data_IF_841906564673
#
_entry.id   IF_841906564673
#
_cell.length_a   1.000
_cell.length_b   1.000
_cell.length_c   1.000
_cell.angle_alpha   90.00
_cell.angle_beta   90.00
_cell.angle_gamma   90.00
#
_symmetry.space_group_name_H-M   'P 1'
#
loop_
_entity.id
_entity.type
_entity.pdbx_description
1 polymer ?
#
# COMPACT_ATOMS: atom_id res chain seq x y z
N UNK A 1 3.93 -49.94 -13.38
CA UNK A 1 2.25 -49.98 -14.24
C UNK A 1 1.39 -48.87 -14.32
N UNK A 2 1.20 -48.71 -15.37
CA UNK A 2 0.43 -47.67 -16.30
C UNK A 2 -1.20 -47.58 -15.40
N UNK A 3 -1.13 -46.99 -14.69
CA UNK A 3 -2.60 -46.92 -13.80
C UNK A 3 -3.25 -45.40 -15.21
N UNK A 4 -3.73 -46.42 -15.95
CA UNK A 4 -4.93 -46.03 -17.55
C UNK A 4 -5.93 -45.73 -16.55
N UNK A 5 -6.38 -44.23 -16.16
CA UNK A 5 -7.82 -43.81 -16.17
C UNK A 5 -8.95 -44.47 -17.22
N UNK A 6 -9.64 -45.09 -16.71
CA UNK A 6 -10.56 -45.94 -17.15
C UNK A 6 -11.61 -44.98 -18.68
N UNK A 7 -11.25 -44.81 -19.76
CA UNK A 7 -11.89 -43.78 -20.45
C UNK A 7 -13.10 -44.21 -20.85
N UNK A 8 -14.16 -43.66 -20.43
CA UNK A 8 -15.37 -43.52 -20.95
C UNK A 8 -16.19 -43.43 -21.96
N UNK A 9 -15.45 -43.28 -22.32
CA UNK A 9 -16.08 -43.31 -24.34
C UNK A 9 -15.86 -44.73 -25.29
N UNK A 10 -15.88 -45.78 -23.83
CA UNK A 10 -15.96 -46.76 -24.61
C UNK A 10 -17.32 -46.83 -25.39
N UNK A 11 -17.44 -47.36 -26.87
CA UNK A 11 -18.59 -47.62 -27.75
C UNK A 11 -18.93 -49.18 -27.47
N UNK A 12 -19.49 -49.44 -26.19
CA UNK A 12 -20.31 -50.50 -26.08
C UNK A 12 -21.71 -50.26 -25.68
N UNK A 13 -22.38 -51.85 -25.78
CA UNK A 13 -23.97 -51.55 -24.73
C UNK A 13 -23.95 -50.69 -23.54
N UNK A 14 -24.93 -50.21 -22.92
CA UNK A 14 -25.15 -49.07 -22.79
C UNK A 14 -24.89 -49.71 -20.93
N UNK A 15 -25.39 -51.10 -21.08
CA UNK A 15 -25.21 -51.91 -19.42
C UNK A 15 -23.74 -52.28 -19.03
N UNK A 16 -23.02 -51.92 -20.03
CA UNK A 16 -21.05 -52.50 -19.97
C UNK A 16 -20.59 -51.71 -18.80
N UNK A 17 -21.32 -50.26 -18.77
CA UNK A 17 -20.77 -49.03 -18.11
C UNK A 17 -21.14 -48.82 -16.58
N UNK A 18 -22.19 -49.69 -16.33
CA UNK A 18 -22.56 -49.81 -15.01
C UNK A 18 -22.14 -50.89 -14.49
N UNK A 19 -21.59 -50.11 -13.49
CA UNK A 19 -21.12 -51.75 -12.18
C UNK A 19 -22.35 -51.80 -10.80
N UNK A 20 -22.34 -52.92 -11.11
CA UNK A 20 -23.13 -53.35 -9.96
C UNK A 20 -22.65 -52.87 -8.26
N UNK A 21 -23.49 -52.61 -7.58
CA UNK A 21 -22.85 -52.61 -5.98
C UNK A 21 -22.32 -53.37 -5.52
N UNK A 22 -22.85 -55.38 -5.95
CA UNK A 22 -22.11 -55.92 -5.08
C UNK A 22 -20.69 -56.20 -6.11
N UNK A 23 -20.43 -55.89 -7.41
CA UNK A 23 -18.97 -56.20 -7.84
C UNK A 23 -18.02 -55.04 -7.11
N UNK A 24 -18.89 -53.81 -6.98
CA UNK A 24 -17.96 -52.74 -6.67
C UNK A 24 -17.22 -53.09 -5.02
N UNK A 25 -18.03 -53.98 -4.25
CA UNK A 25 -18.00 -54.16 -2.73
C UNK A 25 -17.51 -55.66 -2.81
N UNK A 26 -16.95 -56.39 -4.07
CA UNK A 26 -15.72 -57.56 -4.42
C UNK A 26 -14.65 -56.66 -4.68
N UNK A 27 -15.25 -55.87 -5.41
CA UNK A 27 -13.63 -55.13 -6.13
C UNK A 27 -13.03 -54.46 -4.75
N UNK A 28 -13.86 -53.76 -3.90
CA UNK A 28 -13.21 -53.21 -2.86
C UNK A 28 -12.19 -54.52 -1.84
N UNK A 29 -12.88 -55.57 -1.20
CA UNK A 29 -12.69 -56.63 -0.73
C UNK A 29 -11.46 -57.01 -1.00
N UNK A 30 -11.23 -57.57 -2.71
CA UNK A 30 -9.74 -58.26 -3.22
C UNK A 30 -9.00 -57.29 -3.31
N UNK A 31 -8.99 -55.74 -2.99
CA UNK A 31 -7.98 -54.76 -3.21
C UNK A 31 -7.55 -54.73 -1.72
N UNK A 32 -8.47 -54.37 -0.77
CA UNK A 32 -8.15 -54.59 0.88
C UNK A 32 -7.44 -55.90 1.36
N UNK A 33 -7.40 -57.54 0.26
CA UNK A 33 -6.95 -58.46 1.07
C UNK A 33 -5.76 -58.57 0.50
N UNK A 34 -5.32 -57.97 -1.18
CA UNK A 34 -4.23 -57.96 -1.25
C UNK A 34 -3.30 -56.83 -0.74
N UNK A 35 -3.73 -55.72 -0.11
CA UNK A 35 -3.05 -54.74 0.20
C UNK A 35 -2.61 -55.33 1.61
N UNK A 36 -3.37 -55.68 2.72
CA UNK A 36 -3.27 -56.57 3.93
C UNK A 36 -1.84 -57.72 3.30
N UNK A 37 -1.95 -58.21 2.44
CA UNK A 37 -1.18 -59.50 2.24
C UNK A 37 0.38 -58.74 1.94
N UNK A 38 0.12 -57.63 1.18
CA UNK A 38 1.93 -57.37 0.65
C UNK A 38 2.05 -56.26 1.69
N UNK A 39 1.28 -55.94 2.90
CA UNK A 39 1.87 -55.04 4.21
C UNK A 39 2.00 -56.10 5.10
N UNK A 40 1.53 -57.97 5.13
CA UNK A 40 2.05 -58.47 6.19
C UNK A 40 3.18 -58.94 5.62
N UNK A 41 3.54 -59.28 3.93
CA UNK A 41 4.47 -59.80 3.28
C UNK A 41 5.79 -58.94 3.88
N UNK A 42 5.35 -57.55 4.26
CA UNK A 42 6.64 -56.84 4.69
C UNK A 42 6.98 -56.80 5.63
N UNK A 43 5.57 -57.68 6.76
CA UNK A 43 6.22 -57.36 8.25
C UNK A 43 5.89 -56.56 9.04
N UNK A 44 4.91 -55.29 8.51
CA UNK A 44 4.62 -53.79 9.09
C UNK A 44 2.81 -54.02 8.98
N UNK A 45 2.60 -53.33 10.34
CA UNK A 45 1.12 -53.45 10.30
C UNK A 45 0.63 -52.26 9.18
N UNK A 46 -0.72 -52.65 9.09
CA UNK A 46 -1.20 -51.71 7.72
C UNK A 46 -1.80 -50.59 7.94
N UNK A 47 -1.10 -49.19 7.44
CA UNK A 47 -1.40 -48.03 8.15
C UNK A 47 -3.02 -48.50 8.32
N UNK A 48 -3.89 -47.67 9.48
CA UNK A 48 -5.37 -47.60 9.06
C UNK A 48 -6.15 -46.89 7.89
N UNK A 49 -7.07 -47.70 7.43
CA UNK A 49 -7.82 -47.46 6.55
C UNK A 49 -8.04 -46.18 6.15
N UNK A 50 -8.35 -45.03 5.47
CA UNK A 50 -8.67 -43.73 5.27
C UNK A 50 -10.16 -43.69 5.52
N UNK A 51 -10.32 -43.37 6.48
CA UNK A 51 -11.71 -42.93 7.05
C UNK A 51 -12.80 -42.77 5.74
N UNK A 52 -13.38 -43.32 5.07
CA UNK A 52 -14.07 -42.59 3.52
C UNK A 52 -14.96 -41.23 4.57
N UNK A 53 -14.87 -40.40 3.80
CA UNK A 53 -15.20 -39.24 4.13
C UNK A 53 -16.71 -38.91 4.24
N UNK A 54 -17.06 -38.94 5.71
CA UNK A 54 -18.18 -39.03 5.96
C UNK A 54 -19.37 -38.19 5.17
N UNK A 55 -20.38 -38.86 4.17
CA UNK A 55 -21.44 -38.41 3.11
C UNK A 55 -21.58 -36.63 4.05
N UNK A 56 -20.61 -36.34 3.36
CA UNK A 56 -21.37 -34.49 3.47
C UNK A 56 -22.56 -34.39 2.95
N UNK A 57 -23.78 -33.98 3.87
CA UNK A 57 -25.12 -33.95 3.38
C UNK A 57 -25.09 -32.42 2.84
N UNK A 58 -24.35 -31.45 2.62
CA UNK A 58 -24.25 -30.67 1.62
C UNK A 58 -24.23 -30.92 -0.21
N UNK A 59 -25.30 -30.02 -0.44
CA UNK A 59 -25.18 -29.99 -2.16
C UNK A 59 -23.84 -30.14 -2.68
N UNK A 60 -23.83 -30.96 -3.92
CA UNK A 60 -22.65 -30.65 -4.77
C UNK A 60 -22.15 -29.59 -5.06
N UNK A 61 -23.08 -28.32 -5.27
CA UNK A 61 -23.17 -26.90 -5.55
C UNK A 61 -22.13 -26.21 -4.26
N UNK A 62 -22.83 -26.80 -3.26
CA UNK A 62 -21.81 -26.08 -2.33
C UNK A 62 -20.83 -26.58 -2.11
N UNK A 63 -20.19 -27.31 -2.23
CA UNK A 63 -19.07 -28.21 -2.26
C UNK A 63 -17.93 -27.07 -3.21
N UNK A 64 -18.62 -27.47 -4.48
CA UNK A 64 -18.10 -26.52 -5.44
C UNK A 64 -17.61 -25.45 -5.03
N UNK A 65 -18.69 -24.37 -4.08
CA UNK A 65 -18.70 -23.16 -4.20
C UNK A 65 -17.44 -22.94 -2.90
N UNK A 66 -17.49 -24.02 -1.97
CA UNK A 66 -16.33 -24.01 -0.70
C UNK A 66 -15.13 -24.33 -1.54
N UNK A 67 -14.89 -25.10 -2.45
CA UNK A 67 -13.51 -25.25 -2.57
C UNK A 67 -12.99 -24.07 -3.63
N UNK A 68 -14.23 -23.09 -4.57
CA UNK A 68 -13.73 -22.20 -5.23
C UNK A 68 -13.22 -21.07 -4.20
N UNK A 69 -13.88 -20.87 -3.03
CA UNK A 69 -13.69 -19.60 -2.07
C UNK A 69 -12.19 -20.33 -1.66
N UNK A 70 -12.27 -21.18 -1.06
CA UNK A 70 -10.78 -21.93 -0.23
C UNK A 70 -9.51 -21.34 -0.99
N UNK A 71 -9.62 -21.82 -2.69
CA UNK A 71 -8.66 -21.45 -3.90
C UNK A 71 -8.63 -20.18 -3.22
N UNK A 72 -9.70 -19.09 -3.53
CA UNK A 72 -8.99 -17.92 -3.74
C UNK A 72 -8.83 -17.27 -2.55
N UNK A 73 -9.37 -17.52 -1.41
CA UNK A 73 -8.84 -17.40 -0.59
C UNK A 73 -7.19 -17.70 -0.17
N UNK A 74 -6.80 -18.55 0.05
CA UNK A 74 -5.56 -19.09 -0.10
C UNK A 74 -4.76 -18.21 -1.36
N UNK A 75 -5.15 -17.84 -2.39
CA UNK A 75 -4.63 -17.04 -2.96
C UNK A 75 -4.37 -15.57 -3.06
N UNK A 76 -5.61 -15.00 -2.10
CA UNK A 76 -5.57 -13.91 -2.00
C UNK A 76 -4.59 -13.52 -0.46
N UNK A 77 -4.09 -15.00 0.54
CA UNK A 77 -3.22 -14.71 1.28
C UNK A 77 -1.92 -14.35 0.64
N UNK A 78 -1.44 -15.56 -0.26
CA UNK A 78 -0.14 -15.85 -0.60
C UNK A 78 -0.05 -14.42 -1.12
N UNK A 79 -1.10 -13.63 -2.13
CA UNK A 79 -0.78 -12.75 -2.82
C UNK A 79 -0.87 -11.01 -2.16
N UNK A 80 -1.62 -11.14 -0.53
CA UNK A 80 -1.48 -10.24 -0.03
C UNK A 80 -0.56 -9.56 0.61
N UNK A 81 0.12 -10.44 1.55
CA UNK A 81 1.51 -10.30 1.78
C UNK A 81 2.43 -9.71 0.60
N UNK A 82 2.34 -10.31 -1.10
CA UNK A 82 3.53 -10.39 -1.91
C UNK A 82 2.75 -8.74 -1.78
N UNK A 83 1.89 -8.37 -2.35
CA UNK A 83 1.68 -7.10 -2.84
C UNK A 83 1.69 -5.76 -1.34
N UNK A 84 2.21 -5.83 -0.04
CA UNK A 84 2.18 -5.56 0.58
C UNK A 84 3.55 -4.66 1.18
N UNK A 85 4.40 -5.78 0.58
CA UNK A 85 6.39 -5.37 0.40
C UNK A 85 6.80 -5.42 -1.05
N UNK A 86 6.07 -4.58 -1.67
CA UNK A 86 7.31 -4.51 -2.52
C UNK A 86 7.99 -3.26 -2.75
N UNK A 87 9.06 -3.22 -3.54
CA UNK A 87 9.82 -2.58 -4.39
C UNK A 87 9.04 -0.93 -4.62
N UNK A 88 10.06 0.05 -4.23
CA UNK A 88 9.36 1.17 -4.73
C UNK A 88 9.99 1.11 -6.42
N UNK A 89 8.90 1.77 -7.27
CA UNK A 89 9.18 2.06 -8.60
C UNK A 89 9.85 3.31 -8.32
N UNK A 90 10.65 3.61 -9.73
CA UNK A 90 11.74 4.87 -9.88
C UNK A 90 10.88 6.06 -10.12
N UNK A 91 10.44 6.19 -10.28
CA UNK A 91 9.03 7.56 -10.43
C UNK A 91 8.67 8.16 -8.90
N UNK A 92 8.60 6.49 -7.94
CA UNK A 92 7.93 6.99 -6.72
C UNK A 92 9.20 7.28 -5.17
N UNK A 93 10.59 6.78 -5.71
CA UNK A 93 11.18 7.13 -5.23
C UNK A 93 12.27 8.84 -5.82
N UNK A 94 12.03 8.99 -7.03
CA UNK A 94 12.31 10.29 -7.37
C UNK A 94 10.81 11.17 -6.73
N UNK A 95 9.87 10.63 -6.69
CA UNK A 95 8.53 11.93 -5.83
C UNK A 95 8.95 11.81 -4.20
N UNK A 96 9.56 10.79 -3.73
CA UNK A 96 9.97 11.17 -2.12
C UNK A 96 11.17 12.04 -2.37
N UNK A 97 12.17 11.64 -2.82
CA UNK A 97 12.91 12.96 -2.84
C UNK A 97 13.00 14.16 -3.47
N UNK A 98 11.90 14.44 -4.40
CA UNK A 98 11.40 15.89 -4.55
C UNK A 98 10.47 16.39 -3.58
N UNK A 99 9.77 15.49 -2.47
CA UNK A 99 9.34 16.14 -1.20
C UNK A 99 10.15 16.10 -0.29
N UNK A 100 11.34 15.69 0.03
CA UNK A 100 12.46 15.53 0.94
C UNK A 100 13.17 17.25 0.37
N UNK A 101 13.51 17.19 -0.88
CA UNK A 101 14.16 18.12 -1.50
C UNK A 101 13.26 19.52 -1.01
N UNK A 102 11.77 19.67 -1.50
CA UNK A 102 11.21 20.87 -1.15
C UNK A 102 11.15 21.27 -0.03
N UNK A 103 11.34 19.92 1.41
CA UNK A 103 10.73 20.31 3.05
C UNK A 103 12.25 21.14 3.19
N UNK A 104 13.39 20.35 2.54
CA UNK A 104 14.44 20.75 3.00
C UNK A 104 14.84 22.62 2.43
N UNK A 105 14.47 22.94 1.29
CA UNK A 105 13.98 24.29 0.54
C UNK A 105 13.55 25.31 1.27
N UNK A 106 12.44 24.46 2.15
CA UNK A 106 11.25 25.94 2.72
C UNK A 106 11.78 25.56 3.91
N UNK A 107 12.80 24.71 4.33
CA UNK A 107 13.69 25.27 5.82
C UNK A 107 14.55 25.72 5.88
N UNK A 108 15.05 25.97 4.51
CA UNK A 108 16.52 26.54 4.43
C UNK A 108 16.29 28.26 4.50
N UNK A 109 14.96 28.47 3.76
CA UNK A 109 14.50 29.44 3.38
C UNK A 109 13.91 30.13 4.81
N UNK A 110 13.29 29.10 5.26
CA UNK A 110 12.81 29.69 6.95
C UNK A 110 13.77 30.45 7.39
N UNK A 111 14.89 29.27 7.42
CA UNK A 111 16.26 29.68 8.25
C UNK A 111 16.92 31.18 7.90
N UNK A 112 17.36 31.15 6.29
CA UNK A 112 17.94 32.22 5.98
C UNK A 112 16.88 33.47 6.06
N UNK A 113 15.81 33.33 5.97
CA UNK A 113 14.46 34.73 6.54
C UNK A 113 14.57 35.28 8.12
N UNK A 114 14.95 34.16 8.79
CA UNK A 114 14.78 34.27 10.78
C UNK A 114 16.34 34.78 10.57
N UNK A 115 17.15 34.23 9.73
CA UNK A 115 19.05 34.81 9.94
C UNK A 115 18.97 36.47 9.72
N UNK A 116 18.69 37.11 8.61
CA UNK A 116 18.29 38.16 8.22
C UNK A 116 18.07 38.95 9.27
N UNK A 117 16.42 38.70 9.52
CA UNK A 117 15.74 39.30 10.29
C UNK A 117 16.27 39.57 11.67
N UNK A 118 17.43 38.92 12.46
CA UNK A 118 18.05 38.93 13.51
C UNK A 118 19.30 39.68 13.26
N UNK A 119 20.02 39.34 11.90
CA UNK A 119 21.05 40.51 11.28
C UNK A 119 20.59 42.44 11.18
N UNK A 120 19.43 42.17 10.67
CA UNK A 120 19.02 44.02 10.76
C UNK A 120 18.80 44.04 12.25
N UNK A 121 18.12 43.14 13.39
CA UNK A 121 17.83 43.97 14.31
C UNK A 121 19.35 43.64 15.19
N UNK A 122 20.17 43.27 15.13
CA UNK A 122 21.64 43.23 15.46
C UNK A 122 22.27 44.95 15.30
N UNK A 123 22.25 45.15 13.79
CA UNK A 123 22.66 46.25 13.44
C UNK A 123 21.78 47.55 13.53
N UNK A 124 19.95 47.61 13.83
CA UNK A 124 19.55 48.53 14.31
C UNK A 124 19.87 48.58 16.08
N UNK A 125 19.92 47.96 16.43
CA UNK A 125 20.60 47.93 18.47
C UNK A 125 22.05 48.79 18.18
N UNK A 126 23.06 47.99 17.12
CA UNK A 126 24.30 48.69 17.58
C UNK A 126 24.05 50.46 16.54
N UNK A 127 23.48 50.27 15.79
CA UNK A 127 23.08 51.98 15.38
C UNK A 127 22.24 52.77 16.46
N UNK A 128 21.60 52.25 17.21
CA UNK A 128 20.71 52.87 18.25
C UNK A 128 22.01 52.86 19.39
N UNK A 129 22.49 52.03 19.52
CA UNK A 129 23.53 51.80 20.83
C UNK A 129 24.70 53.49 20.43
N UNK A 130 25.44 53.64 19.19
CA UNK A 130 25.87 54.23 18.41
C UNK A 130 25.32 55.74 19.03
N UNK A 131 24.49 56.06 18.64
CA UNK A 131 23.75 57.53 18.93
C UNK A 131 23.53 57.58 19.90
N UNK A 132 23.49 56.56 21.24
CA UNK A 132 23.34 57.28 22.51
C UNK A 132 24.55 57.34 23.01
N UNK A 133 25.63 56.95 22.16
CA UNK A 133 27.18 56.67 22.64
C UNK A 133 27.58 58.10 22.26
N UNK A 134 27.15 59.15 21.03
CA UNK A 134 27.69 60.21 20.62
C UNK A 134 27.10 61.25 21.31
N UNK A 135 28.20 61.97 22.02
CA UNK A 135 27.82 62.80 22.73
C UNK A 135 27.42 64.30 22.34
N UNK A 136 26.23 65.21 22.41
CA UNK A 136 25.41 65.73 21.78
C UNK A 136 26.24 66.94 22.09
N UNK A 137 25.90 67.21 21.06
CA UNK A 137 26.59 68.93 20.80
C UNK A 137 25.13 69.95 20.84
N UNK A 138 25.35 71.19 21.85
CA UNK A 138 23.69 71.49 22.02
C UNK A 138 23.61 72.51 21.06
N UNK A 139 22.75 72.55 19.89
CA UNK A 139 22.10 73.87 18.97
C UNK A 139 20.57 73.78 18.91
N UNK A 140 20.18 74.80 19.83
CA UNK A 140 18.67 75.73 20.02
C UNK A 140 17.73 75.33 19.39
N UNK A 141 16.61 75.30 20.13
CA UNK A 141 15.14 75.94 19.30
C UNK A 141 15.07 76.86 18.78
N UNK A 142 13.93 77.56 18.05
CA UNK A 142 12.90 77.85 18.62
C UNK A 142 11.84 77.51 17.95
N UNK A 143 10.56 77.22 18.70
CA UNK A 143 8.87 78.08 19.03
C UNK A 143 8.23 78.22 17.53
N UNK A 144 7.00 77.53 17.63
CA UNK A 144 5.89 78.10 17.33
C UNK A 144 4.70 78.15 16.11
N UNK A 145 3.71 78.24 16.47
CA UNK A 145 2.12 77.93 15.88
C UNK A 145 2.20 77.66 14.84
N UNK A 146 0.87 77.39 14.18
CA UNK A 146 -0.59 77.59 14.03
C UNK A 146 -1.56 76.60 14.26
N UNK A 147 -2.70 75.98 15.07
CA UNK A 147 -3.70 75.95 14.88
C UNK A 147 -4.46 76.73 13.82
N UNK A 148 -5.54 76.01 12.82
CA UNK A 148 -6.47 76.08 12.15
C UNK A 148 -7.56 75.20 11.93
N UNK A 149 -8.42 76.07 12.97
CA UNK A 149 -9.88 75.03 12.35
C UNK A 149 -11.19 76.11 11.98
N UNK A 150 -12.11 76.05 11.68
CA UNK A 150 -13.08 74.89 10.75
C UNK A 150 -13.27 75.15 9.38
N UNK A 151 -13.94 73.97 8.58
CA UNK A 151 -15.36 74.06 8.08
C UNK A 151 -15.46 73.05 7.18
N UNK A 152 -17.04 72.72 8.05
CA UNK A 152 -17.86 71.54 7.63
C UNK A 152 -18.86 71.62 6.64
N UNK A 153 -19.35 70.95 6.00
CA UNK A 153 -20.86 70.80 5.90
C UNK A 153 -21.20 69.29 5.43
N UNK A 154 -22.31 68.94 6.27
CA UNK A 154 -23.05 67.90 6.42
C UNK A 154 -23.10 66.13 5.42
N UNK A 155 -22.66 65.24 6.05
CA UNK A 155 -23.88 63.78 6.77
C UNK A 155 -24.67 63.29 5.28
N UNK A 156 -24.71 62.13 5.73
CA UNK A 156 -24.74 60.83 6.45
C UNK A 156 -24.36 59.85 5.55
N UNK A 157 -23.75 58.55 6.21
CA UNK A 157 -24.04 57.11 5.76
C UNK A 157 -23.60 56.41 6.76
N UNK A 158 -24.10 55.36 7.92
CA UNK A 158 -24.59 54.88 8.24
C UNK A 158 -23.85 53.33 7.99
N UNK A 159 -22.33 52.90 8.80
CA UNK A 159 -22.60 51.24 8.62
C UNK A 159 -22.09 50.29 10.19
N UNK A 160 -22.87 49.28 10.75
CA UNK A 160 -22.49 48.91 12.08
C UNK A 160 -21.09 47.69 11.63
N UNK A 161 -20.57 47.55 12.79
CA UNK A 161 -19.56 46.96 13.12
C UNK A 161 -20.55 45.87 13.32
N UNK A 162 -20.00 44.32 12.87
CA UNK A 162 -20.53 43.26 13.07
C UNK A 162 -19.06 41.99 13.30
N UNK A 163 -19.33 41.80 14.34
CA UNK A 163 -17.72 40.30 14.85
C UNK A 163 -17.87 39.61 13.61
N UNK A 164 -16.73 38.87 14.16
CA UNK A 164 -15.45 38.12 12.79
C UNK A 164 -15.66 36.86 14.27
N UNK A 165 -16.93 36.42 14.40
CA UNK A 165 -16.39 34.90 15.43
C UNK A 165 -17.74 33.71 15.50
N UNK A 166 -17.96 33.27 13.88
CA UNK A 166 -18.76 32.40 13.69
C UNK A 166 -18.37 31.88 12.02
N UNK A 167 -17.43 31.90 11.77
CA UNK A 167 -16.71 31.55 10.52
C UNK A 167 -15.99 29.92 10.63
N UNK A 168 -16.38 29.20 11.54
CA UNK A 168 -15.84 28.12 11.48
C UNK A 168 -16.55 27.20 11.17
N UNK A 169 -17.46 26.85 10.23
CA UNK A 169 -18.40 25.94 10.26
C UNK A 169 -17.86 24.71 9.00
N UNK A 170 -17.76 23.23 9.28
CA UNK A 170 -16.57 22.54 8.69
C UNK A 170 -17.33 22.36 6.91
N UNK A 171 -15.87 21.94 6.59
CA UNK A 171 -15.32 21.46 5.04
C UNK A 171 -16.26 20.02 5.10
N UNK A 172 -17.40 19.59 4.51
CA UNK A 172 -17.92 18.26 4.28
C UNK A 172 -16.96 17.94 3.06
N UNK A 173 -16.01 17.00 2.38
CA UNK A 173 -15.96 16.41 1.56
C UNK A 173 -16.72 15.33 0.78
N UNK A 174 -17.74 15.76 -0.18
CA UNK A 174 -18.45 14.49 -0.77
C UNK A 174 -17.90 14.31 -1.90
N UNK A 175 -17.35 12.26 -1.37
CA UNK A 175 -17.06 11.43 -2.16
C UNK A 175 -17.51 11.17 -3.81
N UNK A 176 -16.63 11.14 -4.99
CA UNK A 176 -16.73 11.13 -6.08
C UNK A 176 -17.17 9.19 -6.00
N UNK A 177 -17.71 8.64 -6.70
CA UNK A 177 -17.63 6.77 -7.35
C UNK A 177 -16.52 6.85 -8.11
N UNK A 178 -15.80 6.56 -8.11
CA UNK A 178 -14.43 5.71 -9.38
C UNK A 178 -15.83 4.59 -9.67
N UNK A 179 -16.09 4.80 -10.90
CA UNK A 179 -15.95 3.85 -12.05
C UNK A 179 -14.44 4.02 -12.79
N UNK A 180 -13.71 2.73 -12.82
CA UNK A 180 -13.68 2.27 -14.42
C UNK A 180 -12.72 1.15 -13.84
N UNK A 181 -12.81 -0.12 -14.35
CA UNK A 181 -11.97 -1.40 -14.49
C UNK A 181 -11.54 -0.91 -16.34
N UNK A 182 -10.22 -1.17 -16.07
CA UNK A 182 -9.68 -1.97 -17.41
C UNK A 182 -9.45 -3.38 -17.40
N UNK A 183 -10.10 -3.65 -18.02
CA UNK A 183 -9.96 -5.28 -18.73
C UNK A 183 -8.55 -5.88 -19.25
N UNK A 184 -8.29 -7.13 -19.49
CA UNK A 184 -6.67 -7.69 -19.06
C UNK A 184 -6.42 -7.76 -21.06
N UNK A 185 -5.73 -7.48 -21.38
CA UNK A 185 -5.46 -7.81 -23.01
C UNK A 185 -4.07 -8.74 -22.69
N UNK A 186 -4.17 -9.66 -23.42
CA UNK A 186 -3.46 -11.03 -23.36
C UNK A 186 -2.57 -10.97 -25.01
N UNK A 187 -1.85 -12.06 -25.14
CA UNK A 187 -0.77 -11.59 -24.82
C UNK A 187 0.41 -11.46 -26.46
N UNK A 188 2.00 -11.08 -26.18
CA UNK A 188 3.02 -11.44 -27.48
C UNK A 188 3.99 -11.71 -27.13
N UNK A 189 4.57 -12.66 -27.23
CA UNK A 189 6.49 -13.17 -27.74
C UNK A 189 7.33 -13.23 -26.36
N UNK A 190 8.09 -14.72 -26.58
CA UNK A 190 9.04 -14.59 -26.13
C UNK A 190 10.40 -14.19 -26.58
N UNK A 191 11.29 -13.83 -25.46
CA UNK A 191 12.68 -14.48 -25.88
C UNK A 191 13.72 -14.44 -24.32
N UNK A 192 14.13 -15.73 -24.60
CA UNK A 192 15.24 -16.23 -24.22
C UNK A 192 16.33 -15.89 -22.97
N UNK A 193 16.21 -15.49 -21.45
CA UNK A 193 17.62 -16.40 -20.82
C UNK A 193 17.59 -17.56 -19.88
N UNK A 194 18.57 -17.82 -20.01
CA UNK A 194 19.18 -19.26 -19.57
C UNK A 194 19.42 -19.67 -17.86
N UNK A 195 19.56 -20.90 -17.75
CA UNK A 195 19.49 -21.14 -16.40
C UNK A 195 20.08 -21.01 -15.37
N UNK A 196 20.30 -20.52 -14.44
CA UNK A 196 21.10 -19.91 -13.17
C UNK A 196 20.59 -21.04 -12.35
N UNK A 197 21.64 -21.50 -11.87
CA UNK A 197 21.07 -22.78 -10.40
C UNK A 197 20.57 -21.75 -9.21
N UNK A 198 19.81 -22.32 -8.94
CA UNK A 198 19.25 -21.53 -6.93
C UNK A 198 20.03 -22.71 -5.96
N UNK A 199 20.85 -21.65 -5.73
CA UNK A 199 22.06 -21.67 -4.44
C UNK A 199 22.55 -20.53 -3.73
N UNK A 200 22.22 -19.64 -4.06
CA UNK A 200 23.58 -18.45 -3.63
C UNK A 200 22.60 -17.25 -3.15
N UNK A 201 22.72 -17.04 -2.07
CA UNK A 201 22.71 -15.89 -1.21
C UNK A 201 22.64 -14.34 -1.99
N UNK A 202 21.75 -13.08 -1.83
CA UNK A 202 22.09 -12.05 -2.89
C UNK A 202 23.21 -11.15 -2.70
N UNK A 203 24.40 -11.69 -3.14
CA UNK A 203 26.25 -10.49 -2.80
C UNK A 203 24.92 -8.90 -3.06
N UNK A 204 24.72 -8.58 -1.71
CA UNK A 204 25.05 -6.69 -1.45
C UNK A 204 25.81 -6.20 -1.80
N UNK A 205 26.35 -5.78 -2.78
CA UNK A 205 27.15 -4.77 -3.15
C UNK A 205 27.01 -2.66 -2.03
N UNK A 206 28.34 -3.48 -1.23
CA UNK A 206 28.54 -2.53 0.18
C UNK A 206 29.48 -1.65 -0.60
N UNK A 207 29.25 -0.57 -1.10
CA UNK A 207 30.35 0.68 -1.89
C UNK A 207 31.19 1.25 -0.53
N UNK A 208 32.55 0.78 -0.76
CA UNK A 208 33.31 1.23 -0.17
C UNK A 208 33.95 2.36 -0.01
N UNK A 209 33.71 3.56 0.98
CA UNK A 209 33.80 4.63 0.59
C UNK A 209 35.60 4.58 1.75
N UNK A 210 36.39 5.03 0.29
CA UNK A 210 37.69 4.83 0.74
C UNK A 210 38.16 6.52 1.40
N UNK A 211 38.15 7.11 2.57
CA UNK A 211 38.66 7.72 3.71
C UNK A 211 39.84 8.58 2.69
N UNK A 212 39.66 9.67 2.68
CA UNK A 212 41.24 10.91 2.18
C UNK A 212 40.65 12.05 2.60
#
# INVERSE_FOLDING_TARGET
MEDGFPSVSASGPVGSRFISQNDLEEAKTRRDEQWKAAYARLGQVPPPQPVEDSFDGRSLAEKLAANRAAKQEEWEEKTKLANQFRALEEDEIMFLDSIREKQAEEERLRKAQDGEELSDFRKAVAARENDLNKPTQPMAQPRKQSDDTPEKPKAPVVMSKKDVKKSLKGVVVKKRPKSNVPTPSEPKAKESIKNIDEDAPPVTKRRKISES
#
